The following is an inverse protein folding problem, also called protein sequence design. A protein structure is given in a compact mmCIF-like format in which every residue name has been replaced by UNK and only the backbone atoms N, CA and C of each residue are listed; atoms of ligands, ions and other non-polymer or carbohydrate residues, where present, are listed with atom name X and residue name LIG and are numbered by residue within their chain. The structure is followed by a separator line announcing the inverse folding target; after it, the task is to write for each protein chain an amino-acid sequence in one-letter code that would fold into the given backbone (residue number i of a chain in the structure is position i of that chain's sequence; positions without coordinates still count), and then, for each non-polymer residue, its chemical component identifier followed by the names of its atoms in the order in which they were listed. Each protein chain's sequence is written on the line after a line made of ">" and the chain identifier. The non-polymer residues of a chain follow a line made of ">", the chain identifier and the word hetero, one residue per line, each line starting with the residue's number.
data_IF_593225868481
#
_entry.id   IF_593225868481
#
_cell.length_a   1.000
_cell.length_b   1.000
_cell.length_c   1.000
_cell.angle_alpha   90.00
_cell.angle_beta   90.00
_cell.angle_gamma   90.00
#
_symmetry.space_group_name_H-M   'P 1'
#
loop_
_entity.id
_entity.type
_entity.pdbx_description
1 polymer ?
#
# COMPACT_ATOMS: atom_id res chain seq x y z
N UNK A 1 -4.71 28.90 4.69
CA UNK A 1 -4.15 27.98 4.23
C UNK A 1 -3.80 27.93 2.66
N UNK A 2 -2.64 27.07 3.08
CA UNK A 2 -1.55 26.85 1.72
C UNK A 2 -2.26 26.37 0.22
N UNK A 3 -2.48 27.38 -0.84
CA UNK A 3 -2.78 27.08 -2.17
C UNK A 3 -2.32 25.62 -2.71
N UNK A 4 -3.49 24.83 -2.76
CA UNK A 4 -2.90 23.12 -3.67
C UNK A 4 -2.73 23.95 -5.41
N UNK A 5 -1.44 23.34 -5.87
CA UNK A 5 -2.03 24.02 -7.53
C UNK A 5 -2.62 22.73 -7.71
N UNK A 6 -3.03 22.98 -9.41
CA UNK A 6 -4.38 22.09 -9.63
C UNK A 6 -3.68 20.94 -10.47
N UNK A 7 -2.29 20.76 -10.58
CA UNK A 7 -1.77 19.61 -11.97
C UNK A 7 -1.11 18.59 -11.66
N UNK A 8 -1.62 17.41 -10.22
CA UNK A 8 -0.72 16.29 -9.67
C UNK A 8 -1.43 15.34 -10.08
N UNK A 9 -1.12 14.74 -11.70
CA UNK A 9 -1.56 13.52 -11.84
C UNK A 9 -0.59 12.40 -11.46
N UNK A 10 -1.37 11.61 -10.24
CA UNK A 10 -0.92 10.36 -9.62
C UNK A 10 -0.53 10.26 -7.94
N UNK A 11 -1.37 9.73 -7.53
CA UNK A 11 -0.81 9.61 -6.09
C UNK A 11 -1.37 10.68 -4.77
N UNK A 12 -2.48 10.51 -4.21
CA UNK A 12 -2.92 11.45 -2.95
C UNK A 12 -1.48 11.38 -2.17
N UNK A 13 -0.92 12.06 -1.67
CA UNK A 13 0.43 12.00 -0.75
C UNK A 13 -0.31 11.72 0.76
N UNK A 14 0.21 10.65 1.06
CA UNK A 14 0.10 9.87 2.42
C UNK A 14 0.00 11.18 3.61
N UNK A 15 0.51 12.22 3.59
CA UNK A 15 0.71 13.49 4.69
C UNK A 15 -0.62 13.45 5.29
N UNK A 16 -2.15 13.20 4.76
CA UNK A 16 -3.11 13.57 5.27
C UNK A 16 -3.29 12.80 6.62
N UNK A 17 -2.67 11.91 7.30
CA UNK A 17 -2.44 11.11 8.13
C UNK A 17 -2.07 11.65 9.67
N UNK A 18 -1.55 12.90 9.65
CA UNK A 18 -1.05 13.28 10.30
C UNK A 18 -2.26 14.19 11.00
N UNK A 19 -2.93 13.27 11.79
CA UNK A 19 -3.81 13.62 13.15
C UNK A 19 -4.10 12.55 14.46
N UNK A 20 -3.08 12.53 14.93
CA UNK A 20 -3.16 11.24 16.37
C UNK A 20 -2.89 9.78 15.99
N UNK A 21 -2.77 9.20 16.44
CA UNK A 21 -2.75 7.83 16.55
C UNK A 21 -3.84 7.26 15.34
N UNK A 22 -3.22 6.28 14.40
CA UNK A 22 -4.20 5.39 13.55
C UNK A 22 -3.28 4.13 13.98
N UNK A 23 -3.63 3.18 14.20
CA UNK A 23 -3.29 2.22 14.98
C UNK A 23 -3.58 1.46 13.09
N UNK A 24 -1.84 1.16 12.32
CA UNK A 24 -1.95 0.49 10.85
C UNK A 24 -2.67 -0.54 10.73
N UNK A 25 -3.29 -0.50 9.98
CA UNK A 25 -4.24 -1.90 10.09
C UNK A 25 -2.80 -2.14 9.42
N UNK A 26 -3.12 -4.19 9.79
CA UNK A 26 -2.15 -4.89 8.64
C UNK A 26 -2.21 -4.74 6.96
N UNK A 27 -3.43 -4.18 6.64
CA UNK A 27 -3.29 -3.76 4.72
C UNK A 27 -2.74 -2.77 5.05
N UNK A 28 -2.62 -1.49 5.54
CA UNK A 28 -1.53 -0.04 5.74
C UNK A 28 -0.13 -0.38 5.77
N UNK A 29 0.06 -1.50 6.10
CA UNK A 29 1.50 -2.05 6.07
C UNK A 29 2.00 -2.28 4.72
N UNK A 30 0.90 -2.65 3.78
CA UNK A 30 1.64 -3.43 2.67
C UNK A 30 2.14 -2.45 2.03
N UNK A 31 1.53 -1.37 2.20
CA UNK A 31 1.56 0.43 1.30
C UNK A 31 3.28 0.43 1.82
N UNK A 32 3.38 0.38 3.19
CA UNK A 32 4.41 0.94 3.98
C UNK A 32 5.82 -0.02 3.31
N UNK A 33 5.44 -1.23 3.17
CA UNK A 33 6.40 -2.04 2.94
C UNK A 33 6.99 -2.41 1.52
N UNK A 34 5.59 -1.99 0.75
CA UNK A 34 6.20 -2.08 -1.22
C UNK A 34 6.29 -0.14 -1.00
N UNK A 35 6.69 0.54 -0.47
CA UNK A 35 7.43 1.85 -0.45
C UNK A 35 9.01 1.66 -0.09
N UNK A 36 8.92 0.23 1.32
CA UNK A 36 10.36 0.32 1.23
C UNK A 36 11.15 -0.76 0.70
N UNK A 37 10.98 -1.17 -0.14
CA UNK A 37 11.03 -2.24 -1.53
C UNK A 37 11.40 -1.38 -2.66
N UNK A 38 10.63 -0.06 -2.79
CA UNK A 38 10.96 0.64 -3.97
C UNK A 38 9.65 0.18 -5.06
N UNK A 39 9.05 -0.53 -4.62
CA UNK A 39 7.41 -1.20 -5.47
C UNK A 39 6.38 0.23 -5.82
N UNK A 40 5.84 0.21 -6.78
CA UNK A 40 4.93 0.70 -7.74
C UNK A 40 3.59 0.46 -7.49
N UNK A 41 2.79 1.05 -6.80
CA UNK A 41 1.40 0.88 -6.60
C UNK A 41 1.01 0.17 -7.94
N UNK A 42 1.05 0.12 -9.30
CA UNK A 42 1.03 -0.92 -10.15
C UNK A 42 1.74 -2.15 -9.95
N UNK A 43 2.63 -1.79 -9.95
CA UNK A 43 3.39 -3.91 -9.26
C UNK A 43 2.77 -4.76 -8.54
N UNK A 44 2.44 -3.78 -7.02
CA UNK A 44 1.46 -4.34 -6.29
C UNK A 44 0.28 -4.88 -6.93
N UNK A 45 -0.74 -4.23 -7.45
CA UNK A 45 -1.83 -4.65 -8.29
C UNK A 45 -1.89 -5.64 -9.30
N UNK A 46 -0.05 -5.72 -9.81
CA UNK A 46 0.00 -6.75 -10.51
C UNK A 46 0.11 -7.99 -10.00
N UNK A 47 0.45 -8.38 -8.85
CA UNK A 47 0.91 -9.14 -7.71
C UNK A 47 -0.05 -9.51 -7.13
N UNK A 48 -1.17 -8.70 -6.61
CA UNK A 48 -2.29 -9.13 -6.18
C UNK A 48 -3.29 -9.76 -7.46
N UNK A 49 -3.44 -9.28 -8.59
CA UNK A 49 -4.34 -9.97 -9.80
C UNK A 49 -3.49 -11.13 -9.60
N UNK A 50 -2.29 -11.37 -9.88
CA UNK A 50 -1.62 -12.78 -10.52
C UNK A 50 -2.01 -13.97 -9.12
N UNK A 51 -1.33 -13.35 -8.16
CA UNK A 51 -1.73 -14.48 -7.02
C UNK A 51 -2.82 -15.01 -6.36
N UNK A 52 -3.74 -13.55 -6.60
CA UNK A 52 -5.24 -13.57 -5.87
C UNK A 52 -6.10 -13.17 -6.69
N UNK A 53 -5.87 -12.85 -7.63
CA UNK A 53 -6.67 -13.06 -8.48
C UNK A 53 -7.58 -11.52 -8.52
N UNK A 54 -7.35 -10.74 -7.08
CA UNK A 54 -7.66 -9.49 -6.25
C UNK A 54 -7.07 -8.05 -7.30
N UNK A 55 -7.82 -6.75 -7.52
CA UNK A 55 -7.79 -5.91 -8.13
C UNK A 55 -7.39 -5.24 -7.07
N UNK A 56 -7.36 -5.00 -5.79
CA UNK A 56 -7.37 -4.13 -4.27
C UNK A 56 -7.12 -4.70 -2.90
N UNK A 57 -6.30 -4.27 -2.78
CA UNK A 57 -5.81 -4.52 -1.05
C UNK A 57 -7.07 -5.09 -0.10
N UNK A 58 -8.11 -3.96 -0.48
CA UNK A 58 -9.37 -3.93 0.36
C UNK A 58 -10.56 -5.43 0.38
N UNK A 59 -9.92 -6.23 -1.35
CA UNK A 59 -10.55 -7.86 -1.82
C UNK A 59 -9.87 -8.60 -0.50
N UNK A 60 -8.16 -8.20 -0.30
CA UNK A 60 -8.24 -9.68 0.09
C UNK A 60 -8.72 -9.79 1.72
N UNK A 61 -8.44 -10.98 1.79
CA UNK A 61 -8.63 -11.91 3.18
C UNK A 61 -7.71 -10.97 4.26
N UNK A 62 -7.73 -11.68 5.63
CA UNK A 62 -6.88 -11.21 6.32
C UNK A 62 -5.70 -12.62 6.59
N UNK A 63 -5.78 -13.79 6.02
CA UNK A 63 -4.68 -14.51 5.24
C UNK A 63 -4.03 -14.11 4.63
N UNK A 64 -4.56 -13.69 3.54
CA UNK A 64 -3.81 -13.13 2.48
C UNK A 64 -3.12 -11.61 2.44
N UNK A 65 -3.76 -11.16 3.39
CA UNK A 65 -3.08 -9.84 4.04
C UNK A 65 -1.97 -10.20 4.41
N UNK A 66 -1.78 -11.33 5.26
CA UNK A 66 -0.63 -11.52 6.19
C UNK A 66 0.19 -12.19 5.28
N UNK A 67 -0.01 -13.15 4.03
CA UNK A 67 0.65 -13.81 3.53
C UNK A 67 1.82 -12.59 1.98
N UNK A 68 0.87 -11.65 1.82
CA UNK A 68 1.34 -10.96 1.23
C UNK A 68 2.16 -9.70 1.42
N UNK A 69 1.86 -9.53 2.99
CA UNK A 69 2.53 -8.49 3.59
C UNK A 69 4.12 -9.62 4.12
N UNK A 70 3.95 -10.30 4.71
CA UNK A 70 5.25 -11.64 4.96
C UNK A 70 6.33 -11.74 3.43
N UNK A 71 5.62 -11.95 2.50
CA UNK A 71 6.43 -12.01 1.09
C UNK A 71 7.00 -10.68 1.11
N UNK A 72 6.23 -9.07 1.24
CA UNK A 72 7.46 -8.25 0.79
C UNK A 72 8.09 -7.85 1.92
N UNK A 73 8.12 -8.66 3.21
CA UNK A 73 9.37 -8.30 4.38
C UNK A 73 9.97 -9.48 3.77
N UNK A 74 9.94 -10.33 3.03
CA UNK A 74 10.72 -11.62 3.05
C UNK A 74 11.83 -11.22 1.76
N UNK A 75 11.47 -10.11 0.96
CA UNK A 75 12.41 -9.29 -0.12
C UNK A 75 13.29 -8.80 0.39
N UNK A 76 13.49 -8.45 1.60
CA UNK A 76 14.49 -7.64 2.20
C UNK A 76 15.75 -8.17 2.15
N UNK A 77 15.84 -9.73 2.23
CA UNK A 77 17.10 -9.94 2.22
C UNK A 77 18.51 -9.72 1.64
#
# INVERSE_FOLDING_TARGET
>A
MPHRRQNWAGDDPCWKLIAGVIELSNSDLILVEMKRIGWTIKQGRNYLQQNYNKQSRQQLSNDEIEEFLDYLKAQQL
#
